data_IF_736212231499
#
_entry.id   IF_736212231499
#
_cell.length_a   1.000
_cell.length_b   1.000
_cell.length_c   1.000
_cell.angle_alpha   90.00
_cell.angle_beta   90.00
_cell.angle_gamma   90.00
#
_symmetry.space_group_name_H-M   'P 1'
#
loop_
_entity.id
_entity.type
_entity.pdbx_description
1 polymer ?
#
# COMPACT_ATOMS: atom_id res chain seq x y z
N UNK A 1 -8.91 -12.33 52.15
CA UNK A 1 -9.61 -13.47 50.96
C UNK A 1 -10.19 -12.96 50.03
N UNK A 2 -10.95 -11.81 50.08
CA UNK A 2 -11.33 -10.54 49.29
C UNK A 2 -10.25 -10.08 48.45
N UNK A 3 -9.43 -9.72 48.87
CA UNK A 3 -8.45 -8.74 48.16
C UNK A 3 -7.70 -9.93 46.94
N UNK A 4 -7.94 -11.39 47.31
CA UNK A 4 -7.23 -12.24 46.37
C UNK A 4 -8.21 -12.79 45.37
N UNK A 5 -9.92 -12.77 45.71
CA UNK A 5 -10.87 -13.02 44.53
C UNK A 5 -10.86 -12.05 43.35
N UNK A 6 -10.34 -10.34 44.01
CA UNK A 6 -10.55 -9.20 43.28
C UNK A 6 -9.38 -8.96 42.18
N UNK A 7 -8.18 -9.51 42.50
CA UNK A 7 -7.02 -9.57 41.74
C UNK A 7 -7.08 -10.62 40.80
N UNK A 8 -7.80 -12.05 41.43
CA UNK A 8 -8.60 -13.06 40.38
C UNK A 8 -9.32 -12.49 39.39
N UNK A 9 -10.43 -11.97 39.79
CA UNK A 9 -11.03 -11.11 38.65
C UNK A 9 -10.44 -10.03 38.52
N UNK A 10 -10.15 -9.37 38.61
CA UNK A 10 -8.55 -8.74 37.49
C UNK A 10 -7.86 -9.35 36.21
N UNK A 11 -7.16 -10.27 37.05
CA UNK A 11 -6.76 -11.07 35.91
C UNK A 11 -7.52 -12.44 34.58
N UNK A 12 -8.66 -12.62 35.20
CA UNK A 12 -9.59 -12.99 34.33
C UNK A 12 -10.77 -12.15 33.12
N UNK A 13 -10.16 -10.56 33.71
CA UNK A 13 -11.34 -9.93 32.55
C UNK A 13 -10.11 -9.37 31.59
N UNK A 14 -8.67 -9.81 31.16
CA UNK A 14 -7.74 -10.17 30.25
C UNK A 14 -7.48 -11.30 29.24
N UNK A 15 -8.55 -12.01 29.41
CA UNK A 15 -8.71 -12.95 28.31
C UNK A 15 -9.52 -12.28 27.67
N UNK A 16 -8.89 -11.40 26.41
CA UNK A 16 -8.69 -11.17 25.29
C UNK A 16 -9.68 -12.22 24.36
N UNK A 17 -11.03 -11.88 24.00
CA UNK A 17 -11.65 -12.67 22.90
C UNK A 17 -10.79 -12.12 22.00
N UNK A 18 -10.56 -13.47 21.72
CA UNK A 18 -9.40 -13.89 20.38
C UNK A 18 -10.51 -14.02 19.41
N UNK A 19 -10.11 -13.44 18.14
CA UNK A 19 -11.05 -14.01 16.73
C UNK A 19 -10.24 -15.32 16.93
N UNK A 20 -11.53 -16.54 16.32
CA UNK A 20 -11.31 -17.36 15.74
C UNK A 20 -10.68 -17.59 14.59
N UNK A 21 -9.56 -18.29 14.30
CA UNK A 21 -8.68 -18.52 13.35
C UNK A 21 -9.77 -19.24 11.98
N UNK A 22 -11.10 -20.06 12.83
CA UNK A 22 -11.67 -20.80 12.09
C UNK A 22 -12.21 -20.23 10.71
N UNK A 23 -12.70 -19.16 10.51
CA UNK A 23 -13.31 -18.24 10.56
C UNK A 23 -12.63 -17.60 9.19
N UNK A 24 -11.62 -17.41 9.09
CA UNK A 24 -10.63 -16.96 8.22
C UNK A 24 -10.57 -17.84 7.20
N UNK A 25 -10.93 -17.71 6.28
CA UNK A 25 -10.67 -18.78 4.49
C UNK A 25 -9.38 -19.22 4.82
N UNK A 26 -9.00 -20.71 3.97
CA UNK A 26 -8.14 -21.26 3.48
C UNK A 26 -6.69 -21.01 3.46
N UNK A 27 -6.72 -19.34 2.64
CA UNK A 27 -5.76 -19.30 1.62
C UNK A 27 -5.05 -18.59 2.76
N UNK A 28 -5.65 -17.63 3.55
CA UNK A 28 -5.31 -16.85 4.19
C UNK A 28 -4.60 -17.07 5.51
N UNK A 29 -5.63 -17.97 6.60
CA UNK A 29 -5.01 -18.66 7.24
C UNK A 29 -3.76 -19.16 7.44
N UNK A 30 -3.47 -19.58 6.36
CA UNK A 30 -2.25 -20.71 6.48
C UNK A 30 -1.01 -19.55 6.34
N UNK A 31 -1.52 -18.06 6.33
CA UNK A 31 -0.06 -17.35 6.40
C UNK A 31 -0.54 -16.12 7.14
N UNK A 32 -0.72 -16.11 8.56
CA UNK A 32 -1.25 -15.51 9.73
C UNK A 32 -0.07 -15.58 10.22
N UNK A 33 0.58 -14.08 11.00
CA UNK A 33 1.86 -14.02 11.87
C UNK A 33 0.98 -12.56 12.96
N UNK A 34 1.53 -12.74 14.37
CA UNK A 34 1.23 -12.17 15.53
C UNK A 34 2.00 -10.83 15.14
N UNK A 35 1.21 -9.56 15.94
CA UNK A 35 1.89 -8.28 15.69
C UNK A 35 3.68 -8.23 15.76
N UNK A 36 4.39 -7.37 14.93
CA UNK A 36 5.38 -7.19 15.42
C UNK A 36 5.83 -5.42 14.84
N UNK A 37 5.87 -4.84 15.79
CA UNK A 37 6.29 -3.06 16.00
C UNK A 37 7.68 -2.82 15.15
N UNK A 38 8.23 -3.80 14.38
CA UNK A 38 10.17 -3.62 13.74
C UNK A 38 9.88 -3.72 12.71
N UNK A 39 9.01 -5.18 12.04
CA UNK A 39 8.59 -5.10 11.27
C UNK A 39 7.72 -3.91 10.27
N UNK A 40 6.76 -3.66 11.17
CA UNK A 40 5.64 -2.86 10.65
C UNK A 40 6.01 -1.31 10.54
N UNK A 41 7.17 -1.07 11.63
CA UNK A 41 8.12 0.75 10.88
C UNK A 41 8.90 0.28 10.18
N UNK A 42 9.40 -0.96 9.63
CA UNK A 42 9.91 -1.11 8.71
C UNK A 42 9.66 -1.01 7.35
N UNK A 43 8.21 -1.79 7.22
CA UNK A 43 7.22 -1.43 6.40
C UNK A 43 6.87 -0.43 5.52
N UNK A 44 6.70 0.83 7.12
CA UNK A 44 6.31 2.32 6.49
C UNK A 44 7.97 3.18 6.15
N UNK A 45 8.73 2.77 6.62
CA UNK A 45 9.95 3.75 6.35
C UNK A 45 10.22 2.96 4.79
N UNK A 46 9.94 1.81 3.97
CA UNK A 46 9.77 1.61 2.77
C UNK A 46 9.28 2.27 2.08
N UNK A 47 7.79 2.41 2.88
CA UNK A 47 6.74 2.46 1.91
C UNK A 47 6.63 4.33 1.90
N UNK A 48 6.77 5.00 2.43
CA UNK A 48 7.35 6.44 3.03
C UNK A 48 8.22 6.76 1.46
N UNK A 49 9.63 6.20 1.77
CA UNK A 49 10.39 6.22 0.96
C UNK A 49 9.58 6.21 -0.82
N UNK A 50 9.12 5.30 -0.47
CA UNK A 50 8.52 5.04 -2.30
C UNK A 50 7.40 5.67 -2.62
N UNK A 51 6.68 6.15 -1.88
CA UNK A 51 5.81 7.26 -2.28
C UNK A 51 6.40 8.89 -2.47
N UNK A 52 7.36 8.62 -2.16
CA UNK A 52 8.28 9.98 -2.31
C UNK A 52 9.36 10.23 -3.44
N UNK A 53 9.53 9.04 -3.59
CA UNK A 53 10.38 8.70 -4.89
C UNK A 53 9.92 9.31 -6.34
N UNK A 54 8.72 9.55 -6.57
CA UNK A 54 8.06 10.04 -7.77
C UNK A 54 8.94 11.78 -7.83
N UNK A 55 8.51 12.11 -6.94
CA UNK A 55 9.71 13.53 -7.28
C UNK A 55 10.72 13.75 -7.44
N UNK A 56 11.17 12.52 -7.77
CA UNK A 56 12.68 12.32 -8.25
C UNK A 56 12.55 12.69 -10.24
N UNK A 57 11.55 12.24 -10.58
CA UNK A 57 11.47 12.21 -11.86
C UNK A 57 10.77 13.89 -12.59
N UNK A 58 10.87 14.96 -11.52
CA UNK A 58 11.32 16.23 -11.65
C UNK A 58 11.90 17.27 -11.60
N UNK A 59 13.29 16.06 -11.05
CA UNK A 59 14.55 17.21 -11.60
C UNK A 59 15.01 17.12 -12.93
N UNK A 60 15.34 18.22 -13.39
CA UNK A 60 15.68 19.01 -14.27
C UNK A 60 14.87 19.24 -15.20
N UNK A 61 13.42 18.81 -15.07
CA UNK A 61 12.00 19.49 -15.59
C UNK A 61 12.24 21.10 -15.64
N UNK A 62 11.15 21.28 -16.77
CA UNK A 62 11.04 22.65 -16.29
C UNK A 62 9.87 22.71 -15.50
N UNK A 63 8.70 24.18 -15.41
CA UNK A 63 7.73 24.43 -14.51
C UNK A 63 6.45 23.61 -15.11
N UNK A 64 6.43 23.27 -16.45
CA UNK A 64 5.02 22.72 -17.25
C UNK A 64 4.86 21.35 -16.85
N UNK A 65 6.27 20.63 -17.20
CA UNK A 65 6.53 18.91 -16.97
C UNK A 65 6.37 18.77 -15.25
N UNK A 66 6.92 19.58 -14.13
CA UNK A 66 6.51 19.91 -13.31
C UNK A 66 5.40 19.75 -12.24
N UNK A 67 4.27 20.51 -13.26
CA UNK A 67 2.86 20.85 -12.27
C UNK A 67 2.50 19.79 -13.25
N UNK A 68 2.38 19.32 -14.29
CA UNK A 68 1.73 18.13 -14.91
C UNK A 68 2.14 16.54 -14.11
N UNK A 69 3.23 16.73 -13.86
CA UNK A 69 3.93 15.26 -13.14
C UNK A 69 3.53 15.44 -11.69
N UNK A 70 3.34 16.37 -11.39
CA UNK A 70 2.67 16.92 -9.50
C UNK A 70 1.01 16.71 -9.27
N UNK A 71 0.23 17.34 -11.00
CA UNK A 71 -1.15 16.50 -10.88
C UNK A 71 -1.22 15.61 -11.14
N UNK A 72 -0.74 14.53 -12.06
CA UNK A 72 -1.18 13.03 -12.62
C UNK A 72 -0.58 12.37 -10.80
N UNK A 73 0.14 12.50 -9.88
CA UNK A 73 0.98 11.96 -9.18
C UNK A 73 -0.28 11.94 -7.65
N UNK A 74 -0.79 13.58 -7.82
CA UNK A 74 -1.61 13.77 -7.07
C UNK A 74 -3.08 12.65 -7.29
N UNK A 75 -3.15 12.89 -8.61
CA UNK A 75 -4.53 12.11 -9.25
C UNK A 75 -4.29 10.40 -8.71
N UNK A 76 -3.13 9.93 -8.99
CA UNK A 76 -2.95 8.81 -8.49
C UNK A 76 -3.04 8.43 -7.34
N UNK A 77 -2.42 9.63 -6.17
CA UNK A 77 -2.57 9.52 -4.54
C UNK A 77 -4.07 9.27 -4.48
N UNK A 78 -4.76 10.63 -4.71
CA UNK A 78 -5.97 10.07 -4.28
C UNK A 78 -6.85 9.51 -5.04
N UNK A 79 -6.91 8.41 -5.90
CA UNK A 79 -7.80 7.73 -6.27
C UNK A 79 -7.22 6.48 -5.48
N UNK A 80 -6.03 6.26 -5.44
CA UNK A 80 -5.64 4.99 -4.82
C UNK A 80 -6.12 5.04 -3.06
N UNK A 81 -5.72 6.33 -2.83
CA UNK A 81 -5.81 6.34 -1.23
C UNK A 81 -7.76 6.72 -0.62
N UNK A 82 -8.66 6.87 -1.72
CA UNK A 82 -10.27 7.25 -2.09
C UNK A 82 -10.64 5.58 -2.07
N UNK A 83 -10.24 4.93 -3.01
CA UNK A 83 -10.48 3.76 -2.93
C UNK A 83 -10.02 2.59 -1.91
N UNK A 84 -8.86 2.40 -1.08
CA UNK A 84 -8.72 1.94 0.02
C UNK A 84 -9.62 2.37 1.00
N UNK A 85 -10.29 3.72 1.15
CA UNK A 85 -10.63 4.14 2.42
C UNK A 85 -12.36 3.33 2.02
N UNK A 86 -12.78 3.74 0.93
CA UNK A 86 -14.21 3.06 0.58
C UNK A 86 -14.49 1.47 0.66
N UNK A 87 -12.82 1.31 0.57
CA UNK A 87 -13.05 -0.44 0.63
C UNK A 87 -13.01 -0.91 2.03
N UNK A 88 -12.30 -0.34 2.87
CA UNK A 88 -12.01 -0.27 4.32
C UNK A 88 -13.53 -0.15 5.29
N UNK A 89 -14.14 1.01 4.76
CA UNK A 89 -15.41 1.63 5.08
C UNK A 89 -16.62 0.43 4.91
N UNK A 90 -16.33 -0.50 3.75
CA UNK A 90 -17.60 -1.60 3.74
C UNK A 90 -16.79 -2.50 4.34
N UNK A 91 -15.55 -3.02 3.93
CA UNK A 91 -15.51 -4.37 4.46
C UNK A 91 -14.57 -4.73 5.68
N UNK A 92 -15.61 -4.64 6.71
CA UNK A 92 -15.29 -5.09 7.69
C UNK A 92 -14.37 -6.35 8.65
N UNK A 93 -13.29 -5.87 8.39
CA UNK A 93 -12.45 -7.14 8.03
C UNK A 93 -10.89 -7.09 9.42
N UNK A 94 -11.60 -8.16 10.62
CA UNK A 94 -10.33 -7.91 11.76
C UNK A 94 -9.28 -8.20 10.95
N UNK A 95 -8.01 -7.63 11.73
CA UNK A 95 -6.40 -7.99 11.43
C UNK A 95 -5.93 -9.38 11.57
N UNK A 96 -4.72 -9.69 10.87
CA UNK A 96 -4.53 -10.90 11.28
C UNK A 96 -3.84 -11.18 12.68
N UNK A 97 -3.46 -9.98 13.50
CA UNK A 97 -2.67 -9.72 14.78
C UNK A 97 -3.93 -9.98 15.37
N UNK A 98 -4.89 -9.51 15.36
CA UNK A 98 -6.73 -9.65 16.23
C UNK A 98 -6.62 -11.18 16.81
N UNK A 99 -5.76 -11.75 15.89
CA UNK A 99 -5.83 -13.81 16.27
C UNK A 99 -4.99 -14.10 17.34
N UNK A 100 -4.52 -13.45 17.71
CA UNK A 100 -3.13 -13.47 18.48
C UNK A 100 -3.09 -13.03 19.56
N UNK A 101 -2.08 -13.21 20.96
CA UNK A 101 -1.89 -12.72 21.78
C UNK A 101 -1.14 -11.81 21.77
N UNK A 102 -0.93 -10.11 22.52
CA UNK A 102 -0.33 -9.20 22.09
C UNK A 102 -0.61 -8.09 20.69
N UNK A 103 -2.06 -7.81 20.69
CA UNK A 103 -2.25 -7.62 19.67
C UNK A 103 -1.91 -5.68 20.09
N UNK A 104 -1.91 -5.02 19.00
CA UNK A 104 -1.16 -3.71 19.81
C UNK A 104 -2.50 -2.68 20.05
N UNK A 105 -2.77 -2.31 21.43
CA UNK A 105 -3.71 -1.80 21.90
C UNK A 105 -3.86 -0.48 21.86
N UNK A 106 -2.42 0.76 21.30
CA UNK A 106 -2.94 1.95 20.64
C UNK A 106 -3.65 2.36 19.14
N UNK A 107 -3.99 0.99 18.69
CA UNK A 107 -4.21 1.19 17.30
C UNK A 107 -5.83 0.43 17.60
N UNK A 108 -6.89 -0.02 18.44
CA UNK A 108 -8.09 -0.64 18.46
C UNK A 108 -9.21 -0.24 17.37
N UNK A 109 -9.01 0.83 17.00
CA UNK A 109 -10.05 1.84 16.03
C UNK A 109 -9.25 1.17 14.79
N UNK A 110 -8.44 0.62 14.60
CA UNK A 110 -7.89 0.25 12.99
C UNK A 110 -7.65 -1.45 13.18
N UNK A 111 -8.49 -2.37 14.20
CA UNK A 111 -8.21 -3.74 13.98
C UNK A 111 -9.30 -4.01 13.13
N UNK A 112 -10.27 -3.86 12.73
CA UNK A 112 -11.62 -4.42 11.60
C UNK A 112 -10.63 -3.79 10.32
N UNK A 113 -9.91 -2.90 10.25
CA UNK A 113 -9.42 -2.24 9.04
C UNK A 113 -8.26 -2.86 7.87
N UNK A 114 -8.36 -4.47 8.21
CA UNK A 114 -7.61 -4.85 7.41
C UNK A 114 -7.55 -5.24 5.75
N UNK A 115 -8.77 -5.05 5.47
CA UNK A 115 -8.72 -5.21 3.64
C UNK A 115 -9.34 -3.89 3.22
N UNK A 116 -8.97 -3.08 2.05
CA UNK A 116 -7.01 -3.52 1.33
C UNK A 116 -6.44 -3.68 2.42
N UNK A 117 -4.77 -3.55 1.85
CA UNK A 117 -3.62 -3.39 2.43
C UNK A 117 -3.27 -1.74 1.98
N UNK A 118 -3.52 -0.92 2.63
CA UNK A 118 -3.11 0.55 2.24
C UNK A 118 -1.73 1.06 1.76
N UNK A 119 -0.63 0.45 2.80
CA UNK A 119 0.76 0.36 2.38
C UNK A 119 0.79 -0.19 1.41
N UNK A 120 0.45 -1.62 0.95
CA UNK A 120 0.88 -2.35 -0.72
C UNK A 120 -0.02 -1.44 -1.74
N UNK A 121 -1.25 -0.55 -1.48
CA UNK A 121 -1.77 0.27 -2.66
C UNK A 121 -1.22 1.18 -2.38
N UNK A 122 -0.69 1.82 -1.98
CA UNK A 122 0.30 3.38 -2.49
C UNK A 122 1.85 2.88 -2.68
N UNK A 123 2.40 1.72 -2.11
CA UNK A 123 3.24 1.59 -2.27
C UNK A 123 3.25 0.97 -4.17
N UNK A 124 2.41 0.04 -4.31
CA UNK A 124 2.44 -0.20 -6.16
C UNK A 124 1.79 0.77 -6.75
N UNK A 125 0.91 1.52 -6.20
CA UNK A 125 0.71 3.05 -6.89
C UNK A 125 2.04 3.68 -7.74
N UNK A 126 2.89 3.78 -6.49
CA UNK A 126 4.08 4.87 -6.62
C UNK A 126 5.07 4.38 -7.51
N UNK A 127 5.20 2.87 -7.66
CA UNK A 127 5.92 1.90 -8.35
C UNK A 127 5.15 2.21 -10.13
N UNK A 128 4.07 1.99 -10.04
CA UNK A 128 3.36 2.12 -11.31
C UNK A 128 3.62 2.95 -12.17
N UNK A 129 3.75 4.44 -11.31
CA UNK A 129 3.61 5.41 -11.88
C UNK A 129 4.94 6.08 -12.24
N UNK A 130 6.17 5.81 -11.43
CA UNK A 130 7.14 5.63 -11.49
C UNK A 130 7.88 4.98 -12.76
N UNK A 131 7.64 3.45 -12.87
CA UNK A 131 7.82 2.66 -14.59
C UNK A 131 7.37 3.46 -15.58
N UNK A 132 5.97 3.83 -15.44
CA UNK A 132 5.39 4.10 -16.37
C UNK A 132 5.93 5.30 -16.88
N UNK A 133 6.17 6.29 -16.01
CA UNK A 133 6.67 7.90 -16.15
C UNK A 133 7.67 7.85 -17.10
N UNK A 134 8.67 7.38 -16.08
CA UNK A 134 10.25 6.73 -16.62
C UNK A 134 10.23 6.57 -18.00
N UNK A 135 9.55 5.45 -18.06
CA UNK A 135 9.22 4.76 -19.51
C UNK A 135 8.90 5.25 -20.77
N UNK A 136 8.14 6.34 -20.50
CA UNK A 136 7.22 7.35 -21.56
C UNK A 136 8.34 8.52 -21.19
N UNK A 137 8.97 8.93 -20.39
CA UNK A 137 10.08 10.42 -20.46
C UNK A 137 11.70 9.75 -21.46
N UNK A 138 12.24 8.47 -21.26
CA UNK A 138 13.15 7.97 -21.53
C UNK A 138 13.21 6.45 -22.37
N UNK A 139 12.35 6.89 -23.61
CA UNK A 139 12.16 5.40 -24.18
C UNK A 139 13.13 4.74 -25.40
N UNK A 140 14.33 5.28 -24.73
CA UNK A 140 15.57 4.90 -25.25
C UNK A 140 16.52 4.71 -24.23
N UNK A 141 16.19 4.81 -22.64
CA UNK A 141 17.18 4.54 -21.28
C UNK A 141 17.13 2.74 -21.38
N UNK A 142 18.09 2.18 -21.57
CA UNK A 142 18.70 1.02 -21.16
C UNK A 142 18.05 1.06 -19.20
N UNK A 143 18.16 2.09 -18.32
CA UNK A 143 17.48 2.35 -16.89
C UNK A 143 15.74 1.94 -16.72
N UNK A 144 15.30 1.80 -17.96
CA UNK A 144 13.98 1.38 -18.18
C UNK A 144 13.66 0.40 -16.96
N UNK A 145 14.18 -0.94 -17.52
CA UNK A 145 13.88 -2.20 -16.89
C UNK A 145 14.46 -1.79 -15.43
N UNK A 146 15.78 -1.37 -15.15
CA UNK A 146 16.27 -1.77 -13.80
C UNK A 146 14.92 -1.20 -12.48
N UNK A 147 14.47 0.33 -13.58
CA UNK A 147 13.90 1.18 -12.17
C UNK A 147 12.58 0.33 -12.17
N UNK A 148 12.01 -0.23 -13.26
CA UNK A 148 10.97 -0.80 -12.94
C UNK A 148 11.05 -2.04 -11.69
N UNK A 149 11.89 -2.48 -11.97
CA UNK A 149 12.51 -3.77 -10.90
C UNK A 149 12.84 -2.93 -9.75
N UNK A 150 13.28 -2.32 -9.29
CA UNK A 150 13.66 -1.71 -8.32
C UNK A 150 12.89 -1.11 -7.77
N UNK A 151 11.66 -0.73 -8.10
CA UNK A 151 10.21 0.13 -7.67
C UNK A 151 9.51 -0.94 -7.22
N UNK A 152 9.01 -1.90 -8.06
CA UNK A 152 8.43 -3.21 -7.44
C UNK A 152 8.64 -3.89 -6.46
N UNK A 153 9.85 -4.31 -6.63
CA UNK A 153 10.43 -4.79 -5.42
C UNK A 153 10.43 -4.29 -4.06
N UNK A 154 10.62 -2.86 -4.07
CA UNK A 154 10.49 -2.05 -2.86
C UNK A 154 8.79 -2.54 -2.46
N UNK A 155 8.03 -2.35 -3.54
CA UNK A 155 6.73 -2.21 -2.93
C UNK A 155 6.14 -3.87 -2.50
N UNK A 156 6.97 -4.67 -3.47
CA UNK A 156 6.64 -6.15 -2.70
C UNK A 156 7.49 -6.41 -1.35
N UNK A 157 7.92 -5.95 -1.19
CA UNK A 157 9.06 -5.80 0.08
C UNK A 157 7.99 -5.23 1.07
N UNK A 158 7.17 -4.10 0.80
CA UNK A 158 6.77 -3.27 1.90
C UNK A 158 4.89 -4.20 2.01
N UNK A 159 5.07 -5.12 0.75
CA UNK A 159 3.82 -5.71 1.16
C UNK A 159 3.87 -7.26 1.74
N UNK A 160 5.58 -7.93 1.88
CA UNK A 160 5.82 -8.90 2.51
C UNK A 160 5.86 -8.52 4.29
N UNK A 161 6.57 -7.42 4.39
CA UNK A 161 6.81 -6.90 5.35
C UNK A 161 5.06 -6.62 6.67
N UNK A 162 4.36 -6.13 5.58
CA UNK A 162 3.30 -6.23 5.82
C UNK A 162 2.38 -7.54 6.81
N UNK A 163 2.67 -8.37 5.87
CA UNK A 163 1.76 -9.96 6.17
C UNK A 163 2.84 -10.34 7.50
N UNK A 164 3.90 -10.46 7.80
CA UNK A 164 5.29 -11.46 8.23
C UNK A 164 4.88 -10.04 9.75
N UNK A 165 4.59 -8.69 9.61
CA UNK A 165 4.37 -7.76 10.43
C UNK A 165 2.74 -8.38 11.49
N UNK A 166 2.25 -9.28 10.96
CA UNK A 166 0.66 -9.48 11.41
C UNK A 166 -0.58 -8.70 10.85
N UNK A 167 -0.20 -7.44 10.38
CA UNK A 167 -1.24 -6.40 10.04
C UNK A 167 -2.11 -6.83 8.47
N UNK A 168 -1.24 -7.56 7.57
CA UNK A 168 -2.58 -7.69 6.60
C UNK A 168 -2.47 -9.24 6.42
N UNK A 169 -3.40 -9.59 5.69
CA UNK A 169 -3.80 -11.16 5.01
C UNK A 169 -3.08 -10.99 3.86
N UNK A 170 -2.82 -11.95 2.88
CA UNK A 170 -2.05 -12.23 1.76
C UNK A 170 -2.94 -11.66 0.13
N UNK A 171 -4.53 -12.28 0.78
CA UNK A 171 -5.66 -11.54 0.32
C UNK A 171 -5.69 -10.16 -0.17
N UNK A 172 -5.40 -9.34 0.84
CA UNK A 172 -5.57 -7.63 1.36
C UNK A 172 -4.54 -7.12 0.73
N UNK A 173 -2.93 -7.66 0.75
CA UNK A 173 -2.06 -7.00 -0.02
C UNK A 173 -2.22 -7.58 -1.06
N UNK A 174 -2.48 -8.22 -2.23
CA UNK A 174 -3.05 -8.44 -4.07
C UNK A 174 -4.12 -7.84 -4.02
N UNK A 175 -4.91 -7.50 -3.17
CA UNK A 175 -6.04 -6.43 -3.67
C UNK A 175 -5.44 -5.02 -3.43
N UNK A 176 -4.40 -5.05 -2.71
CA UNK A 176 -3.82 -3.48 -2.41
C UNK A 176 -2.91 -3.36 -3.80
N UNK A 177 -2.52 -4.19 -4.03
CA UNK A 177 -1.30 -4.26 -5.23
C UNK A 177 -2.20 -3.96 -6.45
N UNK A 178 -3.52 -5.14 -6.96
CA UNK A 178 -4.00 -4.18 -8.12
C UNK A 178 -4.40 -3.30 -7.99
N UNK A 179 -5.18 -2.65 -6.76
CA UNK A 179 -5.72 -0.98 -6.75
C UNK A 179 -4.39 0.02 -6.92
N UNK A 180 -3.68 -0.16 -6.30
CA UNK A 180 -2.27 0.68 -6.74
C UNK A 180 -1.67 0.60 -8.26
N UNK A 181 -1.56 -0.42 -8.62
CA UNK A 181 -0.91 -0.89 -10.35
C UNK A 181 -2.19 -0.09 -10.86
N UNK A 182 -2.89 -0.11 -10.68
CA UNK A 182 -4.45 0.34 -11.54
C UNK A 182 -4.14 1.92 -11.82
N UNK A 183 -4.49 2.44 -10.34
CA UNK A 183 -4.19 3.64 -10.46
C UNK A 183 -2.96 4.26 -10.89
N UNK A 184 -2.11 3.58 -10.39
CA UNK A 184 -0.05 4.16 -10.52
C UNK A 184 -0.02 4.12 -12.16
N UNK A 185 -0.42 3.12 -12.77
CA UNK A 185 -0.64 3.16 -14.53
C UNK A 185 -1.67 3.86 -15.04
N UNK A 186 -2.60 4.10 -14.61
CA UNK A 186 -3.58 3.86 -15.33
C UNK A 186 -3.53 5.64 -15.31
N UNK A 187 -3.77 6.37 -14.54
CA UNK A 187 -3.77 8.11 -14.54
C UNK A 187 -2.87 8.38 -15.26
N UNK A 188 -1.25 8.11 -15.40
CA UNK A 188 -0.52 8.97 -16.43
C UNK A 188 -0.78 8.13 -17.92
N UNK A 189 -1.48 7.09 -18.18
CA UNK A 189 -1.78 6.26 -19.17
C UNK A 189 -2.85 7.26 -19.92
N UNK A 190 -3.88 7.50 -19.06
CA UNK A 190 -4.63 8.66 -19.34
C UNK A 190 -4.49 9.67 -19.90
N UNK A 191 -3.57 10.21 -19.08
CA UNK A 191 -2.86 11.54 -19.60
C UNK A 191 -2.13 11.60 -20.83
N UNK A 192 -1.46 10.71 -20.73
CA UNK A 192 -0.90 10.66 -22.53
C UNK A 192 -1.70 10.46 -23.61
N UNK A 193 -2.41 9.14 -23.36
CA UNK A 193 -3.52 9.24 -24.53
C UNK A 193 -4.47 10.60 -24.89
N UNK A 194 -4.50 11.18 -23.62
CA UNK A 194 -5.18 12.56 -23.84
C UNK A 194 -4.82 13.31 -24.99
N UNK A 195 -3.44 13.63 -24.72
CA UNK A 195 -2.95 14.48 -25.08
C UNK A 195 -2.51 13.89 -26.69
N UNK A 196 -2.22 12.59 -26.93
CA UNK A 196 -2.16 11.76 -28.18
C UNK A 196 -3.61 12.68 -29.37
N UNK A 197 -4.52 12.47 -28.31
CA UNK A 197 -5.91 12.89 -28.93
C UNK A 197 -5.96 14.32 -29.46
N UNK A 198 -5.96 14.54 -28.87
CA UNK A 198 -5.66 16.25 -28.62
C UNK A 198 -4.41 17.30 -29.89
N UNK A 199 -3.71 16.81 -29.80
CA UNK A 199 -2.37 16.89 -30.72
C UNK A 199 -2.65 16.08 -32.14
N UNK A 200 -3.36 15.61 -32.44
CA UNK A 200 -3.17 14.41 -33.94
C UNK A 200 -1.93 14.03 -34.31
N UNK A 201 -1.98 13.56 -32.78
CA UNK A 201 -0.60 12.18 -33.25
C UNK A 201 1.09 12.47 -33.45
N UNK A 202 1.05 13.71 -32.81
CA UNK A 202 2.80 13.50 -32.72
C UNK A 202 3.24 12.98 -31.32
N UNK A 203 4.02 12.36 -31.15
CA UNK A 203 4.41 11.27 -29.90
C UNK A 203 5.11 12.51 -29.26
N UNK A 204 5.20 12.64 -28.20
CA UNK A 204 6.10 13.14 -27.45
C UNK A 204 7.70 13.43 -28.12
N UNK A 205 7.37 14.50 -28.54
CA UNK A 205 9.03 15.19 -29.15
C UNK A 205 9.56 15.56 -27.76
N UNK A 206 10.02 14.51 -27.41
CA UNK A 206 11.27 15.18 -25.77
C UNK A 206 12.51 15.19 -26.90
N UNK A 207 12.74 16.36 -26.93
CA UNK A 207 14.21 16.70 -27.48
C UNK A 207 15.05 16.67 -26.47
#
# INVERSE_FOLDING_TARGET
TTIVILLLFAFSIQAENLNDRSEVNSFDRNIMFPYSSSLDKSADIINYGLVLTPALLSIGRDTDDIVTLGVMYAETFIGTYATKEILKAVVDRPRPYTYFEGAPEEDIEDWNNSFPSGHTALSFASAGFISYVFSAYYPESSWRIPVTIAAYSAAAATSVLRILGGNHFMSDVLAGAAIGTLWGVGIPMLHTLGDNVKMGATPFALA
#
